data_IF_117128916416
#
_entry.id   IF_117128916416
#
_cell.length_a   1.000
_cell.length_b   1.000
_cell.length_c   1.000
_cell.angle_alpha   90.00
_cell.angle_beta   90.00
_cell.angle_gamma   90.00
#
_symmetry.space_group_name_H-M   'P 1'
#
loop_
_entity.id
_entity.type
_entity.pdbx_description
1 polymer ?
#
# COMPACT_ATOMS: atom_id res chain seq x y z
N UNK A 1 -15.17 -15.46 -7.07
CA UNK A 1 -14.61 -15.68 -8.55
C UNK A 1 -13.18 -14.95 -8.02
N UNK A 2 -12.35 -15.32 -7.43
CA UNK A 2 -10.90 -14.48 -7.93
C UNK A 2 -9.86 -15.70 -7.25
N UNK A 3 -9.23 -16.34 -7.98
CA UNK A 3 -8.05 -17.45 -8.13
C UNK A 3 -6.98 -16.78 -7.32
N UNK A 4 -6.89 -16.53 -6.05
CA UNK A 4 -5.56 -16.47 -5.15
C UNK A 4 -4.39 -16.98 -5.93
N UNK A 5 -3.76 -16.55 -7.03
CA UNK A 5 -2.79 -16.44 -7.53
C UNK A 5 -1.85 -15.78 -6.79
N UNK A 6 -0.97 -16.77 -5.74
CA UNK A 6 0.51 -15.80 -4.98
C UNK A 6 1.15 -15.01 -5.97
N UNK A 7 0.11 -13.67 -6.51
CA UNK A 7 1.36 -13.04 -7.57
C UNK A 7 1.87 -12.35 -6.48
N UNK A 8 3.07 -12.62 -6.17
CA UNK A 8 4.00 -12.10 -5.34
C UNK A 8 4.99 -10.83 -6.11
N UNK A 9 6.32 -10.52 -6.48
CA UNK A 9 6.40 -9.64 -7.23
C UNK A 9 6.46 -10.02 -8.87
N UNK A 10 6.03 -11.27 -9.39
CA UNK A 10 6.42 -11.34 -10.42
C UNK A 10 5.14 -11.68 -11.08
N UNK A 11 4.94 -11.59 -12.35
CA UNK A 11 4.10 -11.46 -13.44
C UNK A 11 3.51 -13.20 -13.60
N UNK A 12 2.27 -13.37 -13.66
CA UNK A 12 1.26 -14.44 -13.40
C UNK A 12 2.08 -15.56 -14.11
N UNK A 13 2.38 -15.25 -15.44
CA UNK A 13 2.88 -16.27 -16.50
C UNK A 13 4.15 -16.58 -16.68
N UNK A 14 5.18 -15.81 -15.91
CA UNK A 14 6.86 -15.97 -15.62
C UNK A 14 7.17 -17.33 -15.13
N UNK A 15 7.87 -17.77 -15.88
CA UNK A 15 8.79 -18.86 -15.17
C UNK A 15 9.14 -19.09 -13.85
N UNK A 16 9.17 -17.82 -12.52
CA UNK A 16 9.22 -17.81 -12.08
C UNK A 16 8.22 -17.92 -11.32
N UNK A 17 7.22 -17.61 -11.47
CA UNK A 17 5.86 -17.37 -10.46
C UNK A 17 5.28 -19.00 -11.00
N UNK A 18 5.14 -19.70 -12.21
CA UNK A 18 5.32 -20.90 -12.48
C UNK A 18 6.00 -21.59 -11.22
N UNK A 19 7.47 -21.46 -11.05
CA UNK A 19 7.68 -22.64 -9.90
C UNK A 19 7.56 -21.89 -8.56
N UNK A 20 6.86 -21.08 -8.57
CA UNK A 20 6.98 -20.99 -7.10
C UNK A 20 5.26 -21.36 -6.48
N UNK A 21 4.51 -21.16 -8.09
CA UNK A 21 3.28 -21.41 -7.79
C UNK A 21 2.83 -23.25 -8.97
N UNK A 22 3.62 -23.85 -8.33
CA UNK A 22 2.88 -24.95 -9.64
C UNK A 22 1.27 -25.40 -9.27
N UNK A 23 0.61 -25.62 -10.27
CA UNK A 23 -0.40 -26.46 -10.37
C UNK A 23 -1.02 -27.72 -9.68
N UNK A 24 -1.74 -27.55 -8.91
CA UNK A 24 -2.65 -28.82 -8.27
C UNK A 24 -1.72 -28.99 -6.74
N UNK A 25 -1.81 -27.22 -6.12
CA UNK A 25 -1.50 -27.33 -4.68
C UNK A 25 -2.70 -26.53 -4.35
N UNK A 26 -3.52 -27.08 -3.94
CA UNK A 26 -4.61 -26.48 -2.92
C UNK A 26 -3.91 -25.17 -1.54
N UNK A 27 -4.25 -24.03 -1.75
CA UNK A 27 -3.91 -23.19 -0.71
C UNK A 27 -4.99 -22.62 0.16
N UNK A 28 -5.18 -22.28 1.35
CA UNK A 28 -6.22 -21.89 2.05
C UNK A 28 -5.82 -19.90 1.28
N UNK A 29 -7.44 -19.40 0.71
CA UNK A 29 -7.56 -18.54 0.48
C UNK A 29 -7.48 -17.66 1.52
N UNK A 30 -6.90 -16.31 0.99
CA UNK A 30 -7.24 -15.50 2.14
C UNK A 30 -8.04 -14.37 1.46
N UNK A 31 -9.37 -14.12 1.99
CA UNK A 31 -9.93 -13.32 1.46
C UNK A 31 -9.74 -12.35 2.05
N UNK A 32 -9.67 -11.06 1.23
CA UNK A 32 -9.94 -9.46 1.42
C UNK A 32 -10.73 -9.25 0.60
N UNK A 33 -11.19 -8.17 1.39
CA UNK A 33 -12.32 -7.57 0.56
C UNK A 33 -11.89 -6.42 -0.09
N UNK A 34 -12.12 -6.67 -1.91
CA UNK A 34 -11.63 -4.95 -2.52
C UNK A 34 -11.90 -4.10 -1.94
N UNK A 35 -11.32 -3.32 -1.78
CA UNK A 35 -11.66 -1.67 -1.73
C UNK A 35 -11.88 -1.35 -3.26
N UNK A 36 -13.21 -0.46 -2.98
CA UNK A 36 -13.73 0.47 -4.45
C UNK A 36 -12.56 1.23 -4.76
N UNK A 37 -12.75 1.28 -6.06
CA UNK A 37 -11.59 2.19 -7.23
C UNK A 37 -11.80 3.96 -6.39
N UNK A 38 -13.01 4.04 -6.09
CA UNK A 38 -13.39 5.64 -5.39
C UNK A 38 -12.22 5.32 -4.33
N UNK A 39 -12.54 4.96 -2.82
CA UNK A 39 -12.08 4.84 -1.75
C UNK A 39 -10.44 4.47 -1.55
N UNK A 40 -10.06 4.96 -3.14
CA UNK A 40 -8.11 4.36 -3.16
C UNK A 40 -7.70 5.32 -2.72
N UNK A 41 -6.84 5.49 -2.01
CA UNK A 41 -6.07 6.69 -1.40
C UNK A 41 -4.65 6.71 -2.01
N UNK A 42 -4.23 5.26 -2.51
CA UNK A 42 -2.24 5.19 -2.36
C UNK A 42 -2.32 5.71 -4.24
N UNK A 43 -1.64 6.32 -4.84
CA UNK A 43 -1.06 5.87 -5.97
C UNK A 43 0.06 5.88 -6.56
N UNK A 44 0.90 5.69 -7.37
CA UNK A 44 2.24 4.91 -8.11
C UNK A 44 2.91 6.28 -8.22
N UNK A 45 3.90 6.81 -6.82
CA UNK A 45 5.02 8.26 -7.40
C UNK A 45 4.62 8.73 -6.34
N UNK A 46 3.51 8.80 -5.41
CA UNK A 46 3.42 9.32 -3.83
C UNK A 46 4.30 9.01 -3.03
N UNK A 47 4.68 9.97 -1.99
CA UNK A 47 5.32 9.99 -0.76
C UNK A 47 4.26 9.65 0.25
N UNK A 48 4.75 8.38 1.31
CA UNK A 48 4.73 7.93 1.98
C UNK A 48 5.06 7.58 3.47
N UNK A 49 4.85 7.39 4.46
CA UNK A 49 5.69 7.21 5.66
C UNK A 49 4.86 5.75 6.23
N UNK A 50 5.94 4.60 6.74
CA UNK A 50 5.54 3.60 7.34
C UNK A 50 5.23 3.42 8.73
N UNK A 51 3.89 3.21 9.07
CA UNK A 51 3.05 3.43 10.76
C UNK A 51 4.05 2.23 11.62
N UNK A 52 3.72 1.32 10.53
CA UNK A 52 3.58 -0.37 11.40
C UNK A 52 4.97 -1.06 10.68
N UNK A 53 5.60 -1.70 11.39
CA UNK A 53 6.27 -2.96 11.06
C UNK A 53 8.09 -2.91 11.63
N UNK A 54 9.04 -3.62 11.02
CA UNK A 54 10.66 -3.69 10.98
C UNK A 54 11.25 -2.07 11.10
N UNK A 55 10.30 -1.38 9.46
CA UNK A 55 11.12 0.09 9.26
C UNK A 55 9.83 1.35 9.43
N UNK A 56 9.28 0.85 10.92
CA UNK A 56 8.75 2.30 11.21
C UNK A 56 9.28 3.74 11.18
N UNK A 57 8.58 4.47 11.05
CA UNK A 57 8.79 6.14 10.50
C UNK A 57 9.51 6.48 9.36
N UNK A 58 9.87 5.79 8.27
CA UNK A 58 10.84 5.52 7.50
C UNK A 58 9.70 6.03 6.39
N UNK A 59 10.42 7.15 5.67
CA UNK A 59 9.45 7.60 4.14
C UNK A 59 10.48 6.87 2.84
N UNK A 60 9.13 6.77 2.17
CA UNK A 60 9.45 5.94 0.72
C UNK A 60 8.68 6.12 -0.10
N UNK A 61 8.43 5.97 -1.49
CA UNK A 61 7.66 6.39 -2.66
C UNK A 61 7.16 5.11 -3.20
N UNK A 62 6.05 5.03 -3.66
CA UNK A 62 5.12 3.99 -4.33
C UNK A 62 6.01 4.02 -5.57
N UNK A 63 6.50 2.41 -5.76
CA UNK A 63 6.68 1.99 -6.32
C UNK A 63 5.69 1.23 -7.60
N UNK A 64 4.96 0.27 -7.14
CA UNK A 64 4.03 -0.55 -7.59
C UNK A 64 2.82 -0.79 -6.51
N UNK A 65 1.24 -0.99 -7.59
CA UNK A 65 0.17 -1.01 -6.45
C UNK A 65 -0.20 -2.15 -6.32
N UNK A 66 -0.81 -2.91 -5.40
CA UNK A 66 -1.62 -4.17 -5.83
C UNK A 66 -3.07 -4.32 -4.95
N UNK A 67 -3.76 -3.52 -5.98
CA UNK A 67 -5.10 -3.38 -5.34
C UNK A 67 -6.16 -4.53 -5.15
N UNK A 68 -6.01 -6.01 -5.66
CA UNK A 68 -6.30 -6.72 -5.30
C UNK A 68 -6.17 -7.64 -3.98
N UNK A 69 -5.17 -7.21 -3.41
CA UNK A 69 -4.47 -7.55 -1.92
C UNK A 69 -4.18 -6.40 -0.69
N UNK A 70 -4.80 -5.30 -1.11
CA UNK A 70 -4.81 -3.90 -1.05
C UNK A 70 -3.27 -4.12 -0.24
N UNK A 71 -2.29 -4.32 -1.19
CA UNK A 71 -0.71 -4.02 -0.81
C UNK A 71 0.07 -3.22 -1.64
N UNK A 72 1.18 -2.84 -0.99
CA UNK A 72 1.64 -1.75 -1.90
C UNK A 72 3.15 -1.75 -1.96
N UNK A 73 4.38 -1.88 -2.76
CA UNK A 73 6.30 -1.79 -2.78
C UNK A 73 6.19 -0.32 -2.75
N UNK A 74 6.85 0.03 -1.54
CA UNK A 74 7.73 1.10 -1.84
C UNK A 74 9.06 0.94 -2.08
N UNK A 75 9.72 2.24 -3.03
CA UNK A 75 11.52 1.90 -2.94
C UNK A 75 12.14 1.80 -2.01
N UNK A 76 13.14 1.34 -1.79
CA UNK A 76 14.26 1.09 -0.89
C UNK A 76 13.63 0.62 0.38
N UNK A 77 12.51 -0.22 0.12
CA UNK A 77 11.65 -0.93 1.56
C UNK A 77 12.28 -2.51 1.53
N UNK A 78 13.08 -2.58 2.38
CA UNK A 78 13.53 -4.44 1.87
C UNK A 78 12.95 -5.25 3.05
N UNK A 79 12.46 -6.21 2.63
CA UNK A 79 11.84 -7.23 3.20
C UNK A 79 12.89 -8.18 3.77
N UNK A 80 12.13 -9.46 4.71
CA UNK A 80 13.34 -9.96 4.99
C UNK A 80 13.73 -11.24 4.03
N UNK A 81 15.12 -10.88 3.68
CA UNK A 81 15.54 -12.13 2.56
C UNK A 81 16.16 -13.02 3.51
N UNK A 82 15.46 -14.39 2.61
CA UNK A 82 16.13 -15.54 2.85
C UNK A 82 17.26 -15.65 3.09
N UNK A 83 17.77 -16.37 3.96
CA UNK A 83 19.66 -16.90 3.98
C UNK A 83 20.06 -17.53 2.08
N UNK A 84 20.23 -16.11 1.62
CA UNK A 84 20.97 -16.38 0.05
C UNK A 84 22.55 -16.95 0.41
N UNK A 85 22.96 -18.16 -0.20
CA UNK A 85 24.33 -18.62 -0.28
C UNK A 85 25.30 -17.86 -0.95
N UNK A 86 25.08 -16.56 -1.47
CA UNK A 86 25.64 -15.90 -2.54
C UNK A 86 25.19 -14.79 -2.84
N UNK A 87 25.17 -13.81 -3.85
CA UNK A 87 25.00 -12.03 -3.51
C UNK A 87 23.85 -12.18 -2.93
N UNK A 88 24.25 -10.94 -1.81
CA UNK A 88 23.25 -10.12 -1.23
C UNK A 88 22.05 -9.17 -2.33
N UNK A 89 20.71 -9.53 -2.75
CA UNK A 89 19.88 -9.17 -3.08
C UNK A 89 18.80 -8.46 -2.44
N UNK A 90 19.55 -7.04 -1.83
CA UNK A 90 17.86 -6.28 -1.87
C UNK A 90 16.15 -6.85 -2.06
N UNK A 91 15.73 -7.52 -1.49
CA UNK A 91 14.32 -7.99 -2.41
C UNK A 91 12.97 -7.31 -1.39
N UNK A 92 12.49 -6.02 -1.74
CA UNK A 92 11.14 -5.30 -1.81
C UNK A 92 10.13 -6.16 -1.33
N UNK A 93 9.75 -6.17 -0.07
CA UNK A 93 8.87 -6.42 0.39
C UNK A 93 7.05 -5.77 -0.24
N UNK A 94 6.13 -6.15 -0.26
CA UNK A 94 4.68 -5.34 -0.13
C UNK A 94 4.24 -5.27 1.38
N UNK A 95 3.80 -3.88 1.33
CA UNK A 95 3.35 -3.46 2.61
C UNK A 95 1.78 -3.55 2.58
N UNK A 96 1.27 -3.31 3.64
CA UNK A 96 -0.47 -3.40 3.21
C UNK A 96 -0.79 -1.74 3.62
N UNK A 97 -1.70 -1.66 3.00
CA UNK A 97 -2.55 0.07 2.96
C UNK A 97 -2.63 0.53 4.54
N UNK A 98 -3.52 -0.43 5.39
CA UNK A 98 -3.29 0.08 6.63
C UNK A 98 -1.88 0.42 7.07
N UNK A 99 -0.80 -0.15 7.15
CA UNK A 99 0.63 0.41 7.36
C UNK A 99 1.29 1.51 6.81
N UNK A 100 0.63 2.35 6.04
CA UNK A 100 1.19 3.18 5.37
C UNK A 100 0.49 4.76 5.67
N UNK A 101 1.16 5.72 5.51
CA UNK A 101 0.08 6.81 5.31
C UNK A 101 0.63 8.04 4.19
N UNK A 102 -0.04 8.99 3.82
CA UNK A 102 0.43 10.08 3.15
C UNK A 102 1.53 10.55 3.37
N UNK A 103 2.57 11.47 2.74
CA UNK A 103 3.54 12.43 3.44
C UNK A 103 3.37 13.41 2.55
N UNK A 104 2.70 14.93 3.38
CA UNK A 104 3.08 16.03 1.83
C UNK A 104 3.70 16.50 1.53
N UNK A 105 4.42 16.77 0.18
CA UNK A 105 5.92 16.37 -0.27
C UNK A 105 6.63 18.45 0.51
N UNK A 106 5.55 19.24 1.01
CA UNK A 106 5.86 20.76 1.10
C UNK A 106 6.23 20.56 2.63
N UNK A 107 4.97 19.54 3.17
CA UNK A 107 5.84 19.90 5.36
C UNK A 107 6.69 18.60 5.19
N UNK A 108 6.47 17.52 4.50
CA UNK A 108 7.33 16.51 4.82
C UNK A 108 6.58 15.69 6.55
N UNK A 109 5.83 16.02 6.55
CA UNK A 109 4.74 15.70 7.98
C UNK A 109 3.74 14.74 7.81
N UNK A 110 3.32 13.76 8.49
CA UNK A 110 1.96 13.07 8.74
C UNK A 110 1.04 13.82 8.40
N UNK A 111 -0.43 13.74 7.50
CA UNK A 111 -1.27 15.19 7.55
C UNK A 111 -1.92 14.47 8.97
N UNK A 112 -2.53 15.58 10.16
CA UNK A 112 -3.18 15.66 10.94
C UNK A 112 -4.65 15.74 10.42
N UNK A 113 -5.38 14.57 11.02
CA UNK A 113 -6.54 14.69 10.83
C UNK A 113 -7.60 15.05 11.65
N UNK A 114 -8.29 16.33 11.80
CA UNK A 114 -9.06 16.72 12.22
C UNK A 114 -11.05 17.08 12.26
N UNK A 115 -11.67 15.89 12.76
CA UNK A 115 -13.20 15.75 12.58
C UNK A 115 -13.91 17.16 13.10
N UNK A 116 -14.84 17.43 12.05
CA UNK A 116 -15.68 19.00 12.46
C UNK A 116 -16.77 18.64 11.90
N UNK A 117 -17.62 19.50 12.52
CA UNK A 117 -18.95 19.01 12.28
C UNK A 117 -19.10 20.63 11.64
N UNK A 118 -19.67 20.55 10.16
CA UNK A 118 -20.22 21.93 9.84
C UNK A 118 -21.89 22.06 10.32
N UNK A 119 -22.16 23.49 10.13
CA UNK A 119 -23.67 23.89 11.39
C UNK A 119 -24.27 23.08 10.30
N UNK A 120 -24.35 22.73 9.00
CA UNK A 120 -24.95 22.25 8.31
C UNK A 120 -25.55 20.13 8.75
N UNK A 121 -24.14 19.77 10.09
CA UNK A 121 -24.68 18.41 10.45
C UNK A 121 -23.82 17.43 9.56
N UNK A 122 -23.00 18.07 8.42
CA UNK A 122 -22.09 17.31 7.65
C UNK A 122 -20.96 16.63 8.15
N UNK A 123 -20.56 16.13 8.19
CA UNK A 123 -19.07 16.02 8.68
C UNK A 123 -18.05 15.68 8.10
N UNK A 124 -16.83 16.82 8.64
CA UNK A 124 -15.80 17.31 7.35
C UNK A 124 -14.77 17.05 8.11
N UNK A 125 -13.81 16.38 7.47
CA UNK A 125 -12.30 16.18 8.16
C UNK A 125 -11.50 17.58 7.61
N UNK A 126 -10.98 18.35 8.30
CA UNK A 126 -10.38 19.31 7.87
C UNK A 126 -8.85 18.62 8.13
N UNK A 127 -8.01 18.33 7.29
CA UNK A 127 -6.48 18.10 7.22
C UNK A 127 -5.62 19.17 7.38
N UNK A 128 -4.63 19.61 8.26
CA UNK A 128 -3.73 20.59 8.32
C UNK A 128 -3.05 20.74 7.20
N UNK A 129 -2.71 19.76 6.66
CA UNK A 129 -2.09 19.70 5.38
C UNK A 129 -2.30 19.63 4.07
N UNK A 130 -1.75 20.15 3.00
CA UNK A 130 -1.80 20.11 1.86
C UNK A 130 -1.87 19.10 0.93
N UNK A 131 -2.60 18.28 0.67
CA UNK A 131 -2.81 17.28 -0.48
C UNK A 131 -3.73 17.47 -1.46
N UNK A 132 -3.62 18.32 -2.32
CA UNK A 132 -3.52 19.16 -3.33
C UNK A 132 -4.56 18.46 -4.19
N UNK A 133 -4.56 16.98 -4.11
CA UNK A 133 -5.40 16.19 -5.06
C UNK A 133 -6.41 15.47 -4.27
N UNK A 134 -6.38 15.38 -2.38
CA UNK A 134 -7.55 14.85 -2.00
C UNK A 134 -7.89 16.00 -1.05
N UNK A 135 -7.59 17.07 -0.39
CA UNK A 135 -8.36 17.78 0.01
C UNK A 135 -10.03 18.08 -0.01
N UNK A 136 -10.06 18.01 -1.84
CA UNK A 136 -11.33 18.12 -2.24
C UNK A 136 -12.24 16.51 -2.01
N UNK A 137 -11.78 15.54 -1.73
CA UNK A 137 -12.25 14.32 -1.70
C UNK A 137 -12.60 13.75 -0.30
N UNK A 138 -12.77 14.52 0.69
CA UNK A 138 -13.08 14.36 1.56
C UNK A 138 -14.49 14.99 2.35
N UNK A 139 -15.20 15.38 0.79
CA UNK A 139 -16.58 15.85 1.31
C UNK A 139 -17.25 15.11 0.65
N UNK A 140 -17.36 13.60 0.40
CA UNK A 140 -18.48 12.97 -0.40
C UNK A 140 -18.27 11.23 0.23
N UNK A 141 -19.44 11.21 1.12
CA UNK A 141 -19.43 9.65 1.42
C UNK A 141 -18.68 8.70 2.36
#
# INVERSE_FOLDING_TARGET
>A
RYQSWLVGRFLAFSVAAKRLNPPGKKRRKVFIEPIAYEDWSVFEGDTVEILSGKDKGKQGKVAQVFRHRNGVILDGYIGKSADYQGTYIASEAPLLLRNISLIDPTDRKLPEVEWRFTEEGEKVSLGTGCISRFCYSAIAF
#
